data_IF_816167573974
#
_entry.id   IF_816167573974
#
_cell.length_a   1.000
_cell.length_b   1.000
_cell.length_c   1.000
_cell.angle_alpha   90.00
_cell.angle_beta   90.00
_cell.angle_gamma   90.00
#
_symmetry.space_group_name_H-M   'P 1'
#
loop_
_entity.id
_entity.type
_entity.pdbx_description
1 polymer ?
#
# COMPACT_ATOMS: atom_id res chain seq x y z
N UNK A 1 8.91 -27.82 16.91
CA UNK A 1 7.79 -27.85 16.82
C UNK A 1 7.16 -27.24 15.78
N UNK A 2 6.59 -28.29 15.02
CA UNK A 2 5.83 -27.94 13.91
C UNK A 2 4.31 -28.19 14.10
N UNK A 3 3.68 -27.13 15.12
CA UNK A 3 2.85 -26.73 15.04
C UNK A 3 2.35 -26.03 13.07
N UNK A 4 1.81 -27.82 12.65
CA UNK A 4 1.38 -27.58 11.12
C UNK A 4 0.11 -26.86 11.39
N UNK A 5 0.20 -26.25 10.24
CA UNK A 5 -1.41 -25.35 9.63
C UNK A 5 -2.31 -26.55 9.72
N UNK A 6 -2.98 -26.45 10.42
CA UNK A 6 -4.46 -26.95 10.80
C UNK A 6 -5.28 -26.66 9.60
N UNK A 7 -5.13 -27.22 9.02
CA UNK A 7 -6.34 -27.68 7.35
C UNK A 7 -7.65 -26.72 8.59
N UNK A 8 -7.64 -25.55 8.52
CA UNK A 8 -8.78 -24.92 8.74
C UNK A 8 -10.47 -25.74 8.17
N UNK A 9 -10.95 -26.61 8.50
CA UNK A 9 -11.86 -26.17 7.34
C UNK A 9 -13.18 -25.42 7.22
N UNK A 10 -13.10 -24.72 6.28
CA UNK A 10 -13.54 -23.34 5.83
C UNK A 10 -15.33 -23.87 5.97
N UNK A 11 -16.19 -23.59 6.76
CA UNK A 11 -17.13 -23.97 6.75
C UNK A 11 -17.62 -22.94 5.07
N UNK A 12 -18.50 -23.19 4.41
CA UNK A 12 -18.98 -23.09 3.49
C UNK A 12 -19.86 -21.78 3.48
N UNK A 13 -19.65 -21.50 4.70
CA UNK A 13 -20.64 -20.30 5.09
C UNK A 13 -19.89 -19.05 5.25
N UNK A 14 -18.06 -19.72 5.41
CA UNK A 14 -17.13 -18.21 5.93
C UNK A 14 -17.36 -17.54 5.01
N UNK A 15 -17.20 -16.77 4.97
CA UNK A 15 -16.97 -15.50 3.33
C UNK A 15 -15.34 -15.22 3.88
N UNK A 16 -14.77 -15.14 4.94
CA UNK A 16 -13.25 -14.78 5.09
C UNK A 16 -13.01 -13.76 5.30
N UNK A 17 -11.73 -13.28 4.85
CA UNK A 17 -11.52 -11.85 5.38
C UNK A 17 -10.54 -11.92 4.06
N UNK A 18 -10.69 -10.55 3.14
CA UNK A 18 -9.97 -9.90 2.55
C UNK A 18 -8.83 -8.98 3.19
N UNK A 19 -7.12 -8.88 2.57
CA UNK A 19 -6.39 -8.42 2.80
C UNK A 19 -6.05 -6.54 1.61
N UNK A 20 -6.27 -6.13 1.60
CA UNK A 20 -6.03 -4.81 0.84
C UNK A 20 -4.96 -4.35 0.89
N UNK A 21 -3.63 -4.16 0.43
CA UNK A 21 -2.75 -3.46 0.56
C UNK A 21 -2.44 -2.44 -0.67
N UNK A 22 -2.21 -1.15 -0.05
CA UNK A 22 -1.23 -0.42 -1.22
C UNK A 22 -0.26 0.34 -0.32
N UNK A 23 1.17 0.47 -1.02
CA UNK A 23 1.96 0.82 -0.02
C UNK A 23 2.73 2.08 -1.55
N UNK A 24 3.54 3.14 -0.94
CA UNK A 24 4.38 3.57 -1.89
C UNK A 24 5.71 4.03 -1.30
N UNK A 25 6.80 4.02 -1.70
CA UNK A 25 8.52 3.99 -1.62
C UNK A 25 9.06 5.33 -2.12
N UNK A 26 8.91 6.62 -1.39
CA UNK A 26 9.82 7.58 -2.26
C UNK A 26 11.06 8.29 -1.96
N UNK A 27 11.76 8.18 -2.75
CA UNK A 27 13.50 8.62 -2.84
C UNK A 27 13.25 10.08 -2.34
N UNK A 28 13.88 10.60 -1.47
CA UNK A 28 14.37 11.51 -1.09
C UNK A 28 15.50 12.09 -1.68
N UNK A 29 15.78 13.63 -1.59
CA UNK A 29 17.22 13.77 -1.94
C UNK A 29 18.10 13.64 -1.17
N UNK A 30 19.22 12.92 -1.40
CA UNK A 30 20.39 12.72 -0.50
C UNK A 30 20.26 10.90 0.13
N UNK A 31 19.47 10.16 -0.65
CA UNK A 31 19.02 8.50 -0.45
C UNK A 31 18.30 8.10 0.48
N UNK A 32 17.54 8.93 1.55
CA UNK A 32 16.76 8.08 2.57
C UNK A 32 15.50 8.08 1.53
N UNK A 33 14.47 6.65 1.95
CA UNK A 33 13.07 6.39 1.45
C UNK A 33 12.37 6.60 2.53
N UNK A 34 11.51 7.13 2.10
CA UNK A 34 9.92 7.15 3.03
C UNK A 34 9.12 6.72 2.48
N UNK A 35 8.45 5.46 3.23
CA UNK A 35 7.22 4.39 2.78
C UNK A 35 5.73 5.33 3.45
N UNK A 36 4.92 4.75 2.79
CA UNK A 36 3.75 5.26 3.32
C UNK A 36 3.09 4.10 2.78
N UNK A 37 2.37 3.41 3.67
CA UNK A 37 1.69 1.83 3.33
C UNK A 37 0.41 2.06 4.21
N UNK A 38 -1.01 1.76 3.55
CA UNK A 38 -2.03 1.30 4.00
C UNK A 38 -2.41 -0.44 4.28
N UNK A 39 -2.59 -1.32 5.12
CA UNK A 39 -2.95 -2.23 5.08
C UNK A 39 -4.47 -2.14 5.42
N UNK A 40 -5.13 -2.59 4.61
CA UNK A 40 -6.82 -2.95 5.41
C UNK A 40 -6.98 -4.40 5.77
N UNK A 41 -8.15 -4.85 6.58
CA UNK A 41 -8.40 -6.38 7.15
C UNK A 41 -10.08 -6.02 7.07
N UNK A 42 -10.59 -6.90 5.94
CA UNK A 42 -12.52 -6.70 5.32
C UNK A 42 -12.77 -8.22 5.79
N UNK A 43 -13.34 -8.01 7.21
CA UNK A 43 -14.00 -9.62 7.59
C UNK A 43 -15.15 -9.09 6.87
N UNK A 44 -15.26 -10.23 5.63
CA UNK A 44 -16.69 -10.39 5.51
C UNK A 44 -17.93 -10.86 6.13
N UNK A 45 -17.61 -11.78 7.44
CA UNK A 45 -19.16 -12.01 8.10
C UNK A 45 -18.90 -11.36 9.29
N UNK A 46 -18.42 -10.48 9.82
CA UNK A 46 -19.02 -9.19 10.45
C UNK A 46 -18.81 -8.27 9.96
N UNK A 47 -18.58 -7.87 8.48
CA UNK A 47 -18.71 -6.45 7.58
C UNK A 47 -18.30 -5.08 8.20
N UNK A 48 -16.82 -5.76 9.01
CA UNK A 48 -15.72 -4.91 9.75
C UNK A 48 -15.10 -5.11 8.86
N UNK A 49 -14.17 -3.63 9.04
CA UNK A 49 -12.77 -3.48 7.94
C UNK A 49 -11.56 -2.20 9.26
N UNK A 50 -10.75 -3.14 9.45
CA UNK A 50 -9.60 -2.39 10.37
C UNK A 50 -8.15 -2.67 9.94
N UNK A 51 -7.55 -2.32 10.64
CA UNK A 51 -6.19 -1.94 10.09
C UNK A 51 -4.78 -0.82 9.92
N UNK A 52 -4.15 -0.56 9.38
CA UNK A 52 -2.74 0.03 9.87
C UNK A 52 -2.54 0.96 8.51
N UNK A 53 -2.14 2.64 8.87
CA UNK A 53 -1.94 2.93 8.32
C UNK A 53 0.01 3.16 8.51
N UNK A 54 0.67 2.77 7.70
CA UNK A 54 2.83 2.35 8.19
C UNK A 54 3.20 3.65 7.70
N UNK A 55 3.74 4.42 8.54
CA UNK A 55 5.10 5.44 8.24
C UNK A 55 6.58 4.81 8.45
N UNK A 56 7.08 4.64 7.03
CA UNK A 56 8.43 4.13 7.35
C UNK A 56 9.51 5.02 6.99
N UNK A 57 10.59 5.40 7.28
CA UNK A 57 11.92 5.86 6.93
C UNK A 57 13.34 4.84 6.74
N UNK A 58 13.47 4.82 5.54
CA UNK A 58 14.98 4.27 5.34
C UNK A 58 16.18 5.21 5.35
N UNK A 59 16.96 4.85 6.25
CA UNK A 59 18.04 6.08 5.96
C UNK A 59 19.60 5.06 6.17
N UNK A 60 20.73 5.47 5.12
CA UNK A 60 21.92 4.64 5.79
C UNK A 60 22.46 5.60 6.24
N UNK A 61 23.37 5.29 7.55
CA UNK A 61 24.70 5.98 7.91
C UNK A 61 25.52 6.25 7.11
N UNK A 62 26.91 6.60 7.51
CA UNK A 62 28.09 7.36 6.74
C UNK A 62 28.54 5.45 6.32
N UNK A 63 28.76 4.60 7.32
CA UNK A 63 28.93 3.12 6.90
C UNK A 63 28.59 2.26 6.19
N UNK A 64 27.33 2.82 5.74
CA UNK A 64 26.62 1.95 4.65
C UNK A 64 25.92 0.86 5.26
N UNK A 65 25.10 1.18 6.71
CA UNK A 65 24.26 0.78 7.40
C UNK A 65 22.95 0.84 6.73
N UNK A 66 21.83 0.22 6.84
CA UNK A 66 20.39 0.32 6.82
C UNK A 66 19.70 0.79 8.45
N UNK A 67 19.15 2.11 7.80
CA UNK A 67 17.97 2.15 9.84
C UNK A 67 16.88 2.26 8.49
N UNK A 68 15.72 1.08 9.83
CA UNK A 68 14.99 1.57 9.20
C UNK A 68 13.70 1.41 10.05
N UNK A 69 12.74 2.63 10.17
CA UNK A 69 11.97 2.88 11.43
C UNK A 69 10.55 3.16 10.61
N UNK A 70 9.83 1.92 11.48
CA UNK A 70 8.49 2.10 11.06
C UNK A 70 7.39 2.59 12.54
N UNK A 71 6.55 3.52 11.82
CA UNK A 71 5.49 3.71 12.76
C UNK A 71 4.22 2.94 12.74
N UNK A 72 3.23 2.61 13.05
CA UNK A 72 2.13 2.06 12.46
C UNK A 72 0.95 2.64 13.39
N UNK A 73 -0.24 3.04 12.81
CA UNK A 73 -1.51 3.74 13.07
C UNK A 73 -2.17 3.29 12.73
N UNK A 74 -2.86 2.85 14.05
CA UNK A 74 -4.59 1.53 13.55
C UNK A 74 -5.71 2.66 13.45
N UNK A 75 -5.69 2.02 12.40
CA UNK A 75 -7.31 2.39 11.47
C UNK A 75 -8.76 2.01 11.75
N UNK A 76 -9.79 2.09 11.01
CA UNK A 76 -11.01 1.25 11.03
C UNK A 76 -11.58 2.15 9.95
N UNK A 77 -12.37 1.44 8.99
CA UNK A 77 -13.31 2.34 8.12
C UNK A 77 -14.70 2.28 8.51
N UNK A 78 -15.50 3.12 8.48
CA UNK A 78 -16.85 2.96 8.66
C UNK A 78 -17.24 4.49 7.71
N UNK A 79 -18.51 4.13 7.18
CA UNK A 79 -19.19 4.60 6.07
C UNK A 79 -17.91 5.36 5.01
N UNK A 80 -17.33 4.33 3.96
CA UNK A 80 -16.46 4.56 3.46
C UNK A 80 -15.53 5.71 3.98
N UNK A 81 -14.77 5.99 5.14
CA UNK A 81 -14.23 6.76 5.47
C UNK A 81 -12.94 6.37 6.33
N UNK A 82 -11.74 6.24 6.05
CA UNK A 82 -10.49 5.71 7.40
C UNK A 82 -10.21 6.70 8.43
N UNK A 83 -10.66 6.08 9.90
CA UNK A 83 -10.62 6.67 10.82
C UNK A 83 -9.60 5.75 11.64
N UNK A 84 -7.86 6.80 12.20
CA UNK A 84 -7.35 6.87 13.35
C UNK A 84 -8.01 6.18 14.51
N UNK A 85 -7.85 5.40 14.85
CA UNK A 85 -8.63 4.88 16.16
C UNK A 85 -7.83 4.66 17.63
N UNK A 86 -6.78 5.39 17.49
CA UNK A 86 -6.23 6.82 17.93
C UNK A 86 -5.68 7.96 17.95
N UNK A 87 -5.95 8.80 19.08
CA UNK A 87 -5.34 10.26 19.08
C UNK A 87 -3.68 10.63 17.94
N UNK A 88 -3.76 11.40 17.13
CA UNK A 88 -2.88 11.72 16.29
C UNK A 88 -2.24 12.90 16.77
N UNK A 89 -1.41 13.46 16.89
CA UNK A 89 -1.12 14.56 17.22
C UNK A 89 -0.63 15.68 16.19
N UNK A 90 0.08 14.84 14.89
CA UNK A 90 0.21 15.67 14.00
C UNK A 90 -1.13 15.86 12.65
N UNK A 91 -1.25 16.97 12.82
CA UNK A 91 -3.09 16.92 11.84
C UNK A 91 -2.57 16.59 10.79
N UNK A 92 -1.35 16.95 10.02
CA UNK A 92 -1.16 17.09 8.42
C UNK A 92 -1.05 15.19 8.40
N UNK A 93 -0.58 14.54 9.08
CA UNK A 93 -0.34 12.68 9.20
C UNK A 93 -1.97 12.20 9.06
N UNK A 94 -3.23 13.22 10.21
CA UNK A 94 -4.15 12.55 10.64
C UNK A 94 -5.01 13.13 9.09
N UNK A 95 -5.04 13.61 8.55
CA UNK A 95 -5.46 14.63 7.15
C UNK A 95 -5.14 13.38 6.14
N UNK A 96 -3.83 13.46 6.21
CA UNK A 96 -3.47 12.45 5.31
C UNK A 96 -3.78 10.96 5.27
N UNK A 97 -3.73 10.27 6.54
CA UNK A 97 -4.60 9.34 6.81
C UNK A 97 -6.09 9.06 6.21
N UNK A 98 -7.08 9.98 6.82
CA UNK A 98 -8.91 10.11 6.36
C UNK A 98 -8.65 10.66 5.09
N UNK A 99 -7.80 10.95 4.54
CA UNK A 99 -8.33 11.03 3.04
C UNK A 99 -7.48 10.05 2.49
N UNK A 100 -6.67 9.19 2.75
CA UNK A 100 -5.68 8.11 2.23
C UNK A 100 -6.97 7.48 0.69
N UNK A 101 -6.82 7.45 -0.56
CA UNK A 101 -7.39 6.62 -1.26
C UNK A 101 -6.44 5.40 -1.91
N UNK A 102 -6.80 4.11 -2.41
CA UNK A 102 -6.27 2.95 -2.57
C UNK A 102 -6.03 3.68 -4.51
N UNK A 103 -5.21 2.97 -4.89
CA UNK A 103 -4.67 3.56 -6.41
C UNK A 103 -5.57 3.44 -7.12
N UNK A 104 -6.58 2.21 -7.00
CA UNK A 104 -7.61 2.31 -8.10
C UNK A 104 -8.69 2.75 -7.83
N UNK A 105 -8.41 3.43 -7.03
CA UNK A 105 -9.82 4.19 -6.35
C UNK A 105 -9.73 6.14 -7.51
N UNK A 106 -8.47 5.88 -8.02
CA UNK A 106 -8.21 7.11 -9.05
C UNK A 106 -7.00 6.72 -9.99
N UNK A 107 -6.48 6.03 -10.00
CA UNK A 107 -5.37 5.78 -11.37
C UNK A 107 -6.62 5.48 -12.15
N UNK A 108 -5.99 5.35 -13.92
CA UNK A 108 -6.66 5.01 -15.11
C UNK A 108 -5.78 3.80 -15.54
N UNK A 109 -6.79 2.65 -15.32
CA UNK A 109 -6.08 1.26 -15.95
C UNK A 109 -6.67 0.46 -17.07
N UNK A 110 -7.97 1.67 -17.88
CA UNK A 110 -8.25 1.42 -18.97
C UNK A 110 -7.33 1.00 -20.18
N UNK A 111 -6.04 2.17 -20.15
CA UNK A 111 -5.19 2.26 -21.31
C UNK A 111 -3.90 1.37 -21.08
N UNK A 112 -3.88 0.68 -20.02
CA UNK A 112 -2.65 -0.68 -19.83
C UNK A 112 -2.52 -1.19 -20.77
N UNK A 113 -3.34 -1.96 -21.81
CA UNK A 113 -3.27 -2.21 -23.32
C UNK A 113 -2.37 -1.53 -24.09
N UNK A 114 -2.16 0.17 -24.09
CA UNK A 114 -1.48 0.72 -24.79
C UNK A 114 -0.49 1.01 -24.11
N UNK A 115 0.30 0.58 -22.90
CA UNK A 115 1.69 0.30 -22.26
C UNK A 115 2.17 -0.17 -23.23
N UNK A 116 3.10 -0.05 -23.47
CA UNK A 116 4.41 -0.41 -24.29
C UNK A 116 6.10 -0.69 -23.84
N UNK A 117 5.93 -2.06 -23.74
CA UNK A 117 7.36 -2.42 -23.31
C UNK A 117 7.85 -3.20 -21.85
N UNK A 118 6.03 -3.16 -21.52
CA UNK A 118 6.28 -3.89 -20.35
C UNK A 118 7.22 -5.27 -20.21
N UNK A 119 7.43 -5.38 -19.32
CA UNK A 119 8.35 -7.01 -18.50
C UNK A 119 7.49 -7.48 -18.30
N UNK A 120 6.99 -8.79 -18.45
CA UNK A 120 5.71 -9.54 -18.25
C UNK A 120 6.82 -11.17 -17.83
N UNK A 121 6.17 -11.27 -16.25
CA UNK A 121 6.39 -12.58 -16.00
C UNK A 121 5.32 -13.15 -15.15
N UNK A 122 5.44 -14.62 -15.55
CA UNK A 122 5.36 -15.53 -15.13
C UNK A 122 5.66 -16.66 -13.79
N UNK A 123 5.08 -16.54 -13.07
CA UNK A 123 5.68 -17.71 -11.52
C UNK A 123 4.93 -19.15 -11.56
N UNK A 124 5.17 -19.84 -12.13
CA UNK A 124 4.20 -21.60 -12.16
C UNK A 124 4.24 -21.83 -10.57
N UNK A 125 5.00 -21.98 -10.02
CA UNK A 125 5.28 -22.26 -8.85
C UNK A 125 4.25 -21.60 -7.80
N UNK A 126 3.66 -20.46 -7.83
CA UNK A 126 2.72 -19.43 -7.33
C UNK A 126 2.21 -18.82 -8.47
N UNK A 127 1.20 -19.77 -9.60
CA UNK A 127 0.47 -18.99 -10.38
C UNK A 127 -0.20 -18.07 -9.94
N UNK A 128 1.06 -16.61 -10.58
CA UNK A 128 1.03 -15.33 -10.36
C UNK A 128 1.26 -14.76 -11.82
N UNK A 129 0.90 -13.49 -12.40
CA UNK A 129 1.75 -12.87 -13.43
C UNK A 129 1.92 -11.77 -12.75
N UNK A 130 3.08 -10.83 -13.30
CA UNK A 130 3.50 -9.98 -12.97
C UNK A 130 4.16 -8.59 -14.50
N UNK A 131 3.54 -7.68 -14.39
CA UNK A 131 3.63 -7.02 -15.06
C UNK A 131 4.58 -5.51 -15.02
N UNK A 132 5.59 -5.43 -15.38
CA UNK A 132 6.49 -3.81 -14.86
C UNK A 132 6.08 -3.10 -16.30
N UNK A 133 6.00 -1.33 -16.19
CA UNK A 133 6.02 -0.83 -17.03
C UNK A 133 6.88 0.67 -16.52
N UNK A 134 7.66 1.29 -17.27
CA UNK A 134 8.61 2.39 -16.90
C UNK A 134 7.88 3.57 -17.77
N UNK A 135 6.96 4.21 -16.56
CA UNK A 135 6.09 5.41 -17.12
C UNK A 135 6.80 6.72 -17.48
N UNK A 136 6.54 7.59 -17.97
CA UNK A 136 7.05 9.18 -17.87
C UNK A 136 6.00 9.79 -16.90
N UNK A 137 6.87 11.21 -16.66
CA UNK A 137 6.32 12.31 -16.18
C UNK A 137 4.89 12.75 -16.66
N UNK A 138 4.63 12.41 -18.13
CA UNK A 138 3.15 12.96 -18.97
C UNK A 138 2.07 11.89 -18.53
N UNK A 139 2.64 10.54 -18.04
CA UNK A 139 1.53 9.80 -17.66
C UNK A 139 0.19 10.28 -16.75
N UNK A 140 -0.42 9.83 -17.24
CA UNK A 140 -2.15 10.77 -16.24
C UNK A 140 -1.75 9.80 -14.64
N UNK A 141 -1.69 8.42 -14.76
CA UNK A 141 -1.22 7.80 -13.42
C UNK A 141 -0.09 8.24 -12.51
N UNK A 142 0.91 8.93 -13.39
CA UNK A 142 2.07 9.19 -12.64
C UNK A 142 2.05 10.82 -11.78
N UNK A 143 1.05 11.45 -12.93
CA UNK A 143 0.73 13.12 -12.43
C UNK A 143 -0.19 12.92 -11.47
N UNK A 144 -1.18 11.99 -11.26
CA UNK A 144 -1.98 11.49 -10.41
C UNK A 144 -1.18 11.32 -8.79
N UNK A 145 -0.07 10.15 -8.86
CA UNK A 145 0.55 10.23 -7.65
C UNK A 145 1.08 11.64 -6.98
N UNK A 146 1.87 11.82 -8.02
CA UNK A 146 2.57 13.35 -7.89
C UNK A 146 1.39 14.55 -7.61
N UNK A 147 0.65 14.92 -8.01
CA UNK A 147 -0.56 15.12 -6.96
C UNK A 147 -0.82 15.13 -5.85
N UNK A 148 -0.74 14.12 -5.60
CA UNK A 148 -1.37 13.42 -4.33
C UNK A 148 0.10 13.49 -2.74
N UNK A 149 1.10 12.93 -3.73
CA UNK A 149 1.99 12.40 -3.07
C UNK A 149 3.55 13.26 -2.70
N UNK A 150 3.50 14.64 -2.91
CA UNK A 150 4.59 15.64 -3.18
C UNK A 150 5.92 15.13 -3.47
N UNK A 151 5.79 14.19 -4.75
CA UNK A 151 6.70 13.56 -5.33
C UNK A 151 7.80 14.51 -5.90
N UNK A 152 9.11 14.35 -5.65
CA UNK A 152 10.06 15.31 -6.29
C UNK A 152 10.51 14.75 -7.73
N UNK A 153 10.13 15.85 -8.51
CA UNK A 153 10.53 15.89 -9.77
C UNK A 153 12.45 16.04 -10.34
N UNK A 154 12.50 14.90 -10.85
CA UNK A 154 14.12 14.91 -11.42
C UNK A 154 14.45 16.38 -12.36
#
# INVERSE_FOLDING_TARGET
DKEGFRDQEFDKRDKGTWIINSGMNIQLKGGALKSREMILYINRNTRTTKGYFIVGEITKDKKGYTHDKDKKYPVKMEHNQIIPTKPIKDEKLKKEIENFKFFVQYGNFKDFKDYKNGDISYNPNVPSYSAKYQLSNDDYNIQQLRKRYDIPTK
#
